data_IF_250111492682
#
_entry.id   IF_250111492682
#
_cell.length_a   1.000
_cell.length_b   1.000
_cell.length_c   1.000
_cell.angle_alpha   90.00
_cell.angle_beta   90.00
_cell.angle_gamma   90.00
#
_symmetry.space_group_name_H-M   'P 1'
#
loop_
_entity.id
_entity.type
_entity.pdbx_description
1 polymer ?
#
# COMPACT_ATOMS: atom_id res chain seq x y z
N UNK A 1 7.81 -10.38 -15.92
CA UNK A 1 7.72 -9.50 -14.71
C UNK A 1 6.77 -8.91 -14.38
N UNK A 2 6.48 -9.16 -13.09
CA UNK A 2 5.29 -9.19 -12.61
C UNK A 2 5.38 -7.18 -12.55
N UNK A 3 4.53 -6.60 -12.74
CA UNK A 3 4.46 -5.06 -12.62
C UNK A 3 3.87 -5.11 -11.25
N UNK A 4 4.74 -4.58 -9.97
CA UNK A 4 4.18 -4.22 -9.03
C UNK A 4 3.28 -2.94 -9.04
N UNK A 5 1.86 -2.87 -8.79
CA UNK A 5 0.74 -2.18 -8.84
C UNK A 5 1.02 -1.05 -8.11
N UNK A 6 1.56 -1.29 -6.76
CA UNK A 6 1.99 0.28 -5.80
C UNK A 6 2.67 0.84 -6.85
N UNK A 7 4.22 0.06 -7.63
CA UNK A 7 5.19 0.89 -7.94
C UNK A 7 4.48 1.94 -9.53
N UNK A 8 3.48 1.33 -9.90
CA UNK A 8 2.57 2.13 -11.26
C UNK A 8 1.73 3.00 -10.78
N UNK A 9 1.27 2.59 -9.25
CA UNK A 9 0.12 3.96 -8.98
C UNK A 9 1.16 4.98 -8.76
N UNK A 10 2.43 4.71 -7.78
CA UNK A 10 3.59 5.58 -7.72
C UNK A 10 3.74 6.68 -8.64
N UNK A 11 4.35 5.66 -9.84
CA UNK A 11 5.37 6.49 -11.07
C UNK A 11 4.03 6.98 -12.43
N UNK A 12 2.97 6.64 -12.41
CA UNK A 12 2.55 7.08 -13.61
C UNK A 12 0.69 7.82 -12.89
N UNK A 13 0.24 7.64 -12.15
CA UNK A 13 -0.81 8.30 -10.96
C UNK A 13 -0.28 9.14 -10.10
N UNK A 14 0.87 9.57 -9.78
CA UNK A 14 1.20 10.98 -8.79
C UNK A 14 1.25 10.44 -7.33
N UNK A 15 1.05 9.30 -6.96
CA UNK A 15 0.71 8.69 -5.75
C UNK A 15 1.90 9.87 -4.81
N UNK A 16 1.57 10.35 -3.71
CA UNK A 16 2.57 10.92 -2.74
C UNK A 16 2.61 10.12 -1.24
N UNK A 17 1.61 8.69 -1.18
CA UNK A 17 1.69 8.33 0.18
C UNK A 17 1.82 6.78 -0.20
N UNK A 18 2.41 6.27 0.80
CA UNK A 18 2.50 4.98 0.51
C UNK A 18 1.90 4.01 1.97
N UNK A 19 1.15 3.23 1.89
CA UNK A 19 0.61 2.33 3.38
C UNK A 19 1.55 1.08 3.23
N UNK A 20 2.06 1.51 4.34
CA UNK A 20 2.67 -0.31 4.79
C UNK A 20 1.61 -0.78 5.99
N UNK A 21 1.59 -1.89 5.48
CA UNK A 21 -0.20 -2.33 6.47
C UNK A 21 0.62 -3.73 7.54
N UNK A 22 0.16 -3.81 8.03
CA UNK A 22 0.42 -5.20 9.26
C UNK A 22 -0.80 -5.83 9.29
N UNK A 23 -1.91 -6.65 8.69
CA UNK A 23 -3.56 -6.70 8.28
C UNK A 23 -3.45 -7.99 9.17
N UNK A 24 -4.40 -8.28 10.41
CA UNK A 24 -4.89 -9.11 10.69
C UNK A 24 -6.03 -9.94 10.06
N UNK A 25 -6.84 -8.75 9.18
CA UNK A 25 -8.53 -9.52 8.59
C UNK A 25 -8.68 -9.54 7.63
N UNK A 26 -7.87 -8.65 6.53
CA UNK A 26 -7.99 -9.00 5.45
C UNK A 26 -8.09 -10.19 4.51
N UNK A 27 -8.34 -10.01 3.12
CA UNK A 27 -8.85 -10.80 2.69
C UNK A 27 -8.31 -10.39 1.39
N UNK A 28 -7.51 -11.66 0.95
CA UNK A 28 -7.21 -11.54 -0.46
C UNK A 28 -8.02 -11.89 -1.68
N UNK A 29 -8.16 -11.03 -2.10
CA UNK A 29 -9.33 -11.03 -3.68
C UNK A 29 -8.70 -11.19 -4.66
N UNK A 30 -7.74 -11.45 -4.86
CA UNK A 30 -6.67 -11.86 -6.13
C UNK A 30 -7.69 -12.34 -7.09
N UNK A 31 -7.79 -13.66 -6.91
CA UNK A 31 -8.89 -14.63 -7.66
C UNK A 31 -10.25 -13.83 -8.41
N UNK A 32 -10.47 -12.82 -7.73
CA UNK A 32 -11.85 -12.47 -8.42
C UNK A 32 -11.50 -11.01 -8.62
N UNK A 33 -10.53 -10.10 -8.34
CA UNK A 33 -9.95 -8.95 -9.03
C UNK A 33 -9.98 -9.16 -10.62
N UNK A 34 -9.24 -8.12 -11.18
CA UNK A 34 -8.84 -8.39 -12.80
C UNK A 34 -7.30 -9.10 -12.00
N UNK A 35 -6.90 -9.99 -12.49
CA UNK A 35 -5.48 -11.05 -12.39
C UNK A 35 -4.49 -10.37 -12.60
N UNK A 36 -3.60 -10.38 -11.92
CA UNK A 36 -2.63 -9.82 -11.45
C UNK A 36 -2.20 -8.79 -10.51
N UNK A 37 -3.20 -8.56 -9.50
CA UNK A 37 -3.18 -7.65 -8.49
C UNK A 37 -2.81 -8.17 -7.27
N UNK A 38 -3.19 -8.76 -6.89
CA UNK A 38 -2.64 -9.86 -5.58
C UNK A 38 -3.41 -9.19 -4.19
N UNK A 39 -4.55 -8.47 -4.76
CA UNK A 39 -5.15 -7.24 -4.28
C UNK A 39 -5.88 -8.31 -2.62
N UNK A 40 -5.71 -7.41 -1.93
CA UNK A 40 -6.20 -7.50 -0.12
C UNK A 40 -7.07 -6.61 0.07
N UNK A 41 -8.03 -7.06 0.45
CA UNK A 41 -9.67 -5.82 0.75
C UNK A 41 -9.91 -6.25 2.41
N UNK A 42 -10.01 -5.03 2.72
CA UNK A 42 -10.48 -4.90 4.23
C UNK A 42 -12.01 -4.63 4.48
N UNK A 43 -12.62 -5.27 5.42
CA UNK A 43 -14.36 -4.68 5.21
C UNK A 43 -14.51 -3.51 5.53
N UNK A 44 -15.44 -2.29 5.46
CA UNK A 44 -15.92 -1.18 5.87
C UNK A 44 -15.29 -1.07 7.71
N UNK A 45 -14.86 -0.01 8.20
CA UNK A 45 -15.01 0.34 9.86
C UNK A 45 -13.53 -0.78 10.27
N UNK A 46 -12.80 -1.83 9.60
CA UNK A 46 -11.76 -1.79 10.37
C UNK A 46 -11.08 -0.70 10.73
N UNK A 47 -10.39 -1.18 11.59
CA UNK A 47 -9.52 -0.05 12.46
C UNK A 47 -7.98 0.04 12.14
N UNK A 48 -7.47 0.75 11.78
CA UNK A 48 -5.72 0.65 11.57
C UNK A 48 -4.94 1.99 12.73
N UNK A 49 -3.83 1.53 13.65
CA UNK A 49 -3.33 2.53 14.12
C UNK A 49 -2.09 2.93 13.39
N UNK A 50 -1.24 4.00 13.41
CA UNK A 50 -0.46 4.40 12.69
C UNK A 50 0.28 4.15 13.93
N UNK A 51 1.54 3.27 13.36
CA UNK A 51 2.88 3.40 14.17
C UNK A 51 4.07 3.97 13.87
N UNK A 52 3.85 4.53 12.46
CA UNK A 52 5.08 5.15 12.20
C UNK A 52 4.87 6.20 11.25
N UNK A 53 5.87 7.19 10.91
CA UNK A 53 5.62 7.82 9.60
C UNK A 53 7.18 8.17 9.37
N UNK A 54 7.53 8.28 8.12
CA UNK A 54 8.83 8.40 7.38
C UNK A 54 8.49 9.03 6.14
N UNK A 55 9.94 9.81 5.46
CA UNK A 55 9.67 10.02 4.50
C UNK A 55 10.45 9.15 3.34
N UNK A 56 10.21 8.23 2.16
CA UNK A 56 11.60 7.45 1.25
C UNK A 56 11.25 8.27 -0.21
N UNK A 57 12.75 8.04 -0.70
CA UNK A 57 12.85 8.16 -2.25
C UNK A 57 11.42 7.25 -3.19
N UNK A 58 10.73 7.91 -4.07
CA UNK A 58 9.79 7.42 -4.69
C UNK A 58 10.05 6.02 -4.98
N UNK A 59 11.18 5.79 -5.95
CA UNK A 59 11.96 4.42 -6.53
C UNK A 59 13.42 4.26 -6.18
N UNK A 60 14.12 5.35 -6.88
CA UNK A 60 15.23 5.73 -6.81
C UNK A 60 15.76 6.87 -5.82
N UNK A 61 16.87 6.56 -5.14
CA UNK A 61 17.13 7.84 -4.63
C UNK A 61 17.47 9.24 -4.76
N UNK A 62 16.91 9.33 -6.14
CA UNK A 62 17.27 10.58 -6.57
C UNK A 62 15.51 11.35 -6.56
N UNK A 63 14.61 10.20 -6.59
CA UNK A 63 13.47 10.46 -6.80
C UNK A 63 12.91 11.96 -5.42
N UNK A 64 11.90 12.51 -6.17
CA UNK A 64 11.06 12.90 -5.11
C UNK A 64 10.73 11.78 -3.68
N UNK A 65 10.36 13.05 -2.20
CA UNK A 65 10.45 11.89 -1.25
C UNK A 65 9.03 11.73 -1.09
N UNK A 66 8.23 10.47 -0.65
CA UNK A 66 6.58 10.16 -0.60
C UNK A 66 6.62 10.41 0.78
N UNK A 67 5.84 10.07 1.22
CA UNK A 67 5.32 9.86 2.58
C UNK A 67 5.26 8.42 2.87
N UNK A 68 5.69 7.54 3.80
CA UNK A 68 5.90 6.32 4.03
C UNK A 68 4.82 6.15 5.43
N UNK A 69 3.94 5.72 5.66
CA UNK A 69 3.05 5.26 6.77
C UNK A 69 2.68 4.17 7.14
N UNK A 70 3.56 3.47 8.24
CA UNK A 70 3.49 1.98 8.86
C UNK A 70 2.11 2.08 9.46
N UNK A 71 1.06 1.04 9.15
CA UNK A 71 -0.24 1.44 10.28
C UNK A 71 -0.29 -0.21 10.30
N UNK A 72 -0.85 -0.27 11.68
CA UNK A 72 -1.26 -1.90 12.23
C UNK A 72 -2.57 -1.69 12.54
N UNK A 73 -3.37 -3.22 11.64
CA UNK A 73 -4.91 -3.31 12.52
C UNK A 73 -4.94 -3.47 13.82
N UNK A 74 -5.87 -3.09 14.33
CA UNK A 74 -6.72 -3.03 15.74
C UNK A 74 -8.21 -3.11 15.59
N UNK A 75 -8.27 -3.59 16.73
CA UNK A 75 -9.92 -4.09 17.14
C UNK A 75 -11.02 -2.87 17.41
#
# INVERSE_FOLDING_TARGET
METDIADDFMSRKGGSVVLVIEPKSGKSIGEISAAFESEILFKSKTKFEVVSKSYRPRFTPNDPLVREIHIKEVD
#
